data_IF_718224502827
#
_entry.id   IF_718224502827
#
_cell.length_a   1.000
_cell.length_b   1.000
_cell.length_c   1.000
_cell.angle_alpha   90.00
_cell.angle_beta   90.00
_cell.angle_gamma   90.00
#
_symmetry.space_group_name_H-M   'P 1'
#
loop_
_entity.id
_entity.type
_entity.pdbx_description
1 polymer ?
#
# COMPACT_ATOMS: atom_id res chain seq x y z
N UNK A 1 9.50 4.71 -15.32
CA UNK A 1 8.96 5.91 -14.81
C UNK A 1 9.86 6.15 -13.85
N UNK A 2 9.60 6.02 -12.80
CA UNK A 2 10.40 6.25 -11.04
C UNK A 2 12.01 6.66 -11.69
N UNK A 3 12.61 5.60 -12.37
CA UNK A 3 14.09 5.85 -12.34
C UNK A 3 14.64 7.25 -13.79
N UNK A 4 13.83 7.31 -14.77
CA UNK A 4 13.22 8.41 -15.84
C UNK A 4 13.37 9.64 -14.65
N UNK A 5 12.19 9.64 -14.12
CA UNK A 5 11.92 10.97 -13.22
C UNK A 5 13.35 11.61 -11.97
N UNK A 6 14.28 10.18 -11.93
CA UNK A 6 15.37 11.05 -11.24
C UNK A 6 16.47 11.34 -12.39
N UNK A 7 16.54 11.11 -13.48
CA UNK A 7 17.14 12.03 -14.52
C UNK A 7 16.50 13.28 -14.62
N UNK A 8 15.53 13.15 -14.75
CA UNK A 8 14.25 14.71 -15.04
C UNK A 8 14.49 15.61 -14.00
N UNK A 9 15.16 14.95 -12.36
CA UNK A 9 14.84 15.85 -11.79
C UNK A 9 15.62 17.14 -11.17
N UNK A 10 16.70 17.49 -12.91
CA UNK A 10 17.43 18.58 -12.92
C UNK A 10 17.13 19.53 -13.62
N UNK A 11 15.74 19.14 -14.05
CA UNK A 11 14.97 19.92 -14.85
C UNK A 11 13.61 20.22 -14.71
N UNK A 12 12.98 19.72 -13.78
CA UNK A 12 12.05 20.44 -13.25
C UNK A 12 11.45 20.34 -11.75
N UNK A 13 11.00 21.44 -11.58
CA UNK A 13 10.96 21.49 -10.05
C UNK A 13 9.86 20.32 -9.62
N UNK A 14 9.92 20.11 -8.13
CA UNK A 14 9.62 19.22 -7.57
C UNK A 14 8.21 19.10 -7.20
N UNK A 15 7.43 20.47 -7.34
CA UNK A 15 6.20 20.19 -7.80
C UNK A 15 5.68 20.08 -8.83
N UNK A 16 6.27 20.42 -10.30
CA UNK A 16 6.16 19.61 -11.60
C UNK A 16 6.21 18.95 -11.45
N UNK A 17 6.86 17.78 -10.71
CA UNK A 17 7.35 16.20 -11.16
C UNK A 17 6.20 15.63 -10.09
N UNK A 18 5.93 16.14 -9.29
CA UNK A 18 5.02 15.59 -8.26
C UNK A 18 3.51 15.38 -9.06
N UNK A 19 3.22 16.49 -9.26
CA UNK A 19 1.75 16.90 -10.25
C UNK A 19 1.58 15.96 -11.29
N UNK A 20 3.05 16.03 -12.21
CA UNK A 20 2.99 15.27 -13.29
C UNK A 20 2.50 13.16 -12.76
N UNK A 21 3.42 13.57 -11.60
CA UNK A 21 3.08 11.59 -11.45
C UNK A 21 1.86 11.24 -10.75
N UNK A 22 1.56 12.54 -10.07
CA UNK A 22 -0.27 11.74 -9.74
C UNK A 22 -1.29 11.79 -10.20
N UNK A 23 -1.01 12.49 -11.68
CA UNK A 23 -1.83 12.73 -12.82
C UNK A 23 -1.41 11.46 -13.22
N UNK A 24 -0.28 10.89 -13.26
CA UNK A 24 0.17 9.68 -14.58
C UNK A 24 0.09 8.35 -13.61
N UNK A 25 0.35 8.18 -12.40
CA UNK A 25 0.06 7.28 -11.36
C UNK A 25 -1.40 6.70 -11.64
N UNK A 26 -2.29 8.08 -11.57
CA UNK A 26 -3.74 8.18 -10.79
C UNK A 26 -4.21 7.39 -12.51
N UNK A 27 -3.89 7.76 -13.55
CA UNK A 27 -4.13 7.77 -14.91
C UNK A 27 -4.18 6.05 -14.85
N UNK A 28 -2.70 5.72 -14.81
CA UNK A 28 -2.59 4.16 -14.78
C UNK A 28 -3.50 3.68 -14.00
N UNK A 29 -3.26 3.59 -13.09
CA UNK A 29 -4.55 2.85 -11.80
C UNK A 29 -5.79 3.25 -12.38
N UNK A 30 -6.75 4.37 -12.93
CA UNK A 30 -8.14 3.99 -13.58
C UNK A 30 -8.01 3.08 -14.33
N UNK A 31 -7.23 3.23 -15.35
CA UNK A 31 -7.10 2.37 -16.79
C UNK A 31 -6.98 0.51 -16.29
N UNK A 32 -6.23 0.32 -15.26
CA UNK A 32 -5.87 -0.89 -14.79
C UNK A 32 -6.99 -1.61 -13.83
N UNK A 33 -8.16 -0.35 -13.56
CA UNK A 33 -8.85 -0.89 -12.63
C UNK A 33 -10.04 -1.17 -13.80
N UNK A 34 -10.15 -0.49 -14.52
CA UNK A 34 -11.40 -0.89 -15.30
C UNK A 34 -10.87 -2.08 -16.52
N UNK A 35 -9.88 -2.25 -16.67
CA UNK A 35 -9.38 -3.73 -17.53
C UNK A 35 -9.37 -4.34 -16.91
N UNK A 36 -8.77 -4.82 -15.76
CA UNK A 36 -9.01 -5.87 -14.57
C UNK A 36 -10.29 -5.80 -14.59
N UNK A 37 -11.47 -5.08 -14.09
CA UNK A 37 -13.12 -5.30 -13.97
C UNK A 37 -13.73 -5.48 -15.60
N UNK A 38 -13.01 -5.18 -16.26
CA UNK A 38 -13.57 -5.70 -17.36
C UNK A 38 -13.47 -7.53 -18.03
N UNK A 39 -11.91 -7.73 -17.58
CA UNK A 39 -11.16 -9.11 -18.08
C UNK A 39 -11.97 -10.46 -16.89
N UNK A 40 -12.36 -9.51 -15.50
CA UNK A 40 -13.09 -10.15 -14.45
C UNK A 40 -14.01 -10.57 -14.60
N UNK A 41 -15.07 -9.60 -15.39
CA UNK A 41 -16.43 -9.73 -15.54
C UNK A 41 -17.18 -11.09 -17.16
N UNK A 42 -15.89 -10.55 -17.99
CA UNK A 42 -16.30 -11.31 -19.47
C UNK A 42 -15.52 -12.68 -18.86
N UNK A 43 -14.71 -12.69 -18.34
CA UNK A 43 -14.21 -14.42 -17.63
C UNK A 43 -15.29 -15.38 -17.15
N UNK A 44 -15.94 -14.03 -15.79
CA UNK A 44 -16.89 -14.71 -15.14
C UNK A 44 -18.49 -14.41 -15.88
N UNK A 45 -18.70 -14.63 -17.12
CA UNK A 45 -19.98 -14.73 -18.01
C UNK A 45 -19.55 -15.58 -18.86
N UNK A 46 -18.42 -15.79 -19.28
CA UNK A 46 -17.99 -17.39 -20.21
C UNK A 46 -18.23 -18.62 -19.45
N UNK A 47 -17.80 -18.58 -17.78
CA UNK A 47 -17.30 -19.96 -17.07
C UNK A 47 -19.25 -20.29 -16.75
N UNK A 48 -19.82 -20.52 -17.06
CA UNK A 48 -21.12 -20.80 -16.90
C UNK A 48 -22.18 -20.28 -15.68
N UNK A 49 -21.22 -18.87 -14.61
CA UNK A 49 -22.24 -18.39 -13.50
C UNK A 49 -22.36 -19.00 -12.37
N UNK A 50 -21.39 -19.62 -12.16
CA UNK A 50 -21.30 -20.32 -10.78
C UNK A 50 -20.08 -19.74 -10.37
N UNK A 51 -20.53 -18.24 -9.90
CA UNK A 51 -19.58 -16.72 -9.30
C UNK A 51 -20.29 -16.98 -7.85
N UNK A 52 -18.69 -16.55 -7.27
CA UNK A 52 -18.51 -16.21 -5.70
C UNK A 52 -19.50 -15.30 -5.33
N UNK A 53 -20.78 -15.80 -4.49
CA UNK A 53 -21.40 -14.35 -4.57
C UNK A 53 -20.94 -13.26 -3.84
N UNK A 54 -19.39 -13.44 -3.43
CA UNK A 54 -18.67 -12.51 -2.73
C UNK A 54 -17.82 -11.52 -3.53
N UNK A 55 -17.96 -11.86 -4.99
CA UNK A 55 -17.18 -10.55 -5.85
C UNK A 55 -18.00 -10.48 -7.10
N UNK A 56 -17.84 -9.19 -7.10
CA UNK A 56 -17.99 -8.24 -8.47
C UNK A 56 -17.04 -7.65 -9.40
N UNK A 57 -16.53 -8.58 -10.25
CA UNK A 57 -15.15 -8.30 -10.92
C UNK A 57 -14.40 -8.18 -9.91
N UNK A 58 -13.67 -7.10 -9.55
CA UNK A 58 -12.42 -7.10 -8.50
C UNK A 58 -12.70 -6.77 -7.33
N UNK A 59 -13.84 -6.32 -7.49
CA UNK A 59 -14.86 -5.36 -6.10
C UNK A 59 -15.27 -7.04 -5.32
N UNK A 60 -14.33 -6.96 -3.96
CA UNK A 60 -15.17 -7.92 -2.62
C UNK A 60 -16.10 -7.28 -2.03
N UNK A 61 -17.67 -7.84 -1.74
CA UNK A 61 -18.80 -7.60 -1.14
C UNK A 61 -18.41 -7.25 0.13
N UNK A 62 -17.34 -8.12 0.97
CA UNK A 62 -17.21 -8.20 2.43
C UNK A 62 -15.80 -8.16 3.10
N UNK A 63 -15.05 -7.54 2.23
CA UNK A 63 -13.72 -7.01 1.95
C UNK A 63 -13.45 -7.17 3.88
N UNK A 64 -12.59 -8.09 4.24
CA UNK A 64 -12.20 -8.33 5.78
C UNK A 64 -11.12 -8.00 5.99
N UNK A 65 -10.70 -6.77 6.74
CA UNK A 65 -9.58 -5.75 6.95
C UNK A 65 -8.41 -6.56 7.45
N UNK A 66 -9.12 -7.63 8.60
CA UNK A 66 -8.10 -8.28 9.49
C UNK A 66 -7.64 -9.45 8.42
N UNK A 67 -8.03 -10.08 7.89
CA UNK A 67 -7.59 -10.72 7.11
C UNK A 67 -6.48 -10.41 5.71
N UNK A 68 -6.50 -9.22 5.66
CA UNK A 68 -5.37 -8.60 4.71
C UNK A 68 -4.54 -7.69 5.16
N UNK A 69 -4.58 -7.61 6.50
CA UNK A 69 -3.16 -6.91 7.60
C UNK A 69 -2.71 -8.25 8.07
N UNK A 70 -3.27 -9.36 7.75
CA UNK A 70 -2.65 -10.87 8.45
C UNK A 70 -1.45 -11.17 7.13
N UNK A 71 -2.63 -11.11 6.34
CA UNK A 71 -1.47 -11.60 5.03
C UNK A 71 -0.43 -10.74 4.53
N UNK A 72 -0.50 -9.44 4.41
CA UNK A 72 0.06 -8.10 4.34
C UNK A 72 1.36 -8.07 5.44
N UNK A 73 1.18 -8.62 6.83
CA UNK A 73 1.85 -8.99 8.03
C UNK A 73 3.03 -9.51 8.19
N UNK A 74 2.17 -10.79 7.40
CA UNK A 74 3.41 -12.17 7.03
C UNK A 74 4.34 -12.10 5.62
N UNK A 75 3.86 -10.74 5.28
CA UNK A 75 4.43 -10.76 4.13
C UNK A 75 5.83 -9.84 4.28
N UNK A 76 5.53 -8.95 5.23
CA UNK A 76 6.29 -7.81 5.49
C UNK A 76 7.44 -8.79 6.90
N UNK A 77 6.85 -9.30 7.62
CA UNK A 77 7.35 -9.99 8.33
C UNK A 77 8.84 -11.12 8.08
N UNK A 78 8.39 -11.79 7.38
CA UNK A 78 9.28 -12.29 6.18
C UNK A 78 10.51 -11.48 5.29
N UNK A 79 9.92 -10.80 4.78
CA UNK A 79 11.12 -9.52 4.11
C UNK A 79 11.87 -8.45 5.40
N UNK A 80 11.21 -8.71 6.72
CA UNK A 80 11.71 -7.69 7.40
C UNK A 80 13.21 -8.61 7.99
N UNK A 81 12.44 -9.97 8.69
CA UNK A 81 13.44 -10.77 9.17
C UNK A 81 14.93 -11.36 8.05
N UNK A 82 14.57 -11.99 6.75
CA UNK A 82 15.43 -11.81 5.35
C UNK A 82 16.11 -10.52 5.53
N UNK A 83 15.84 -9.13 5.69
CA UNK A 83 16.82 -8.10 5.59
C UNK A 83 17.66 -7.59 6.94
N UNK A 84 16.74 -7.56 7.96
CA UNK A 84 17.38 -7.29 9.39
C UNK A 84 17.62 -8.17 10.51
N UNK A 85 17.26 -9.63 10.23
CA UNK A 85 17.22 -10.45 11.11
C UNK A 85 16.25 -10.81 12.16
N UNK A 86 15.21 -9.42 12.22
CA UNK A 86 13.59 -9.47 13.04
C UNK A 86 13.09 -9.10 12.58
N UNK A 87 11.59 -8.74 13.26
CA UNK A 87 10.62 -8.52 12.78
C UNK A 87 9.58 -7.79 13.87
N UNK A 88 9.25 -6.64 14.00
CA UNK A 88 8.29 -6.09 15.46
C UNK A 88 6.88 -7.37 15.13
N UNK A 89 6.27 -7.85 15.97
CA UNK A 89 4.61 -8.67 16.63
C UNK A 89 4.17 -7.53 15.84
N UNK A 90 2.97 -8.18 14.93
CA UNK A 90 1.70 -7.46 14.45
C UNK A 90 0.45 -7.22 15.17
N UNK A 91 -0.12 -6.56 16.28
CA UNK A 91 -1.08 -6.70 16.77
C UNK A 91 -2.13 -5.91 16.56
N UNK A 92 -3.25 -6.58 16.16
CA UNK A 92 -4.97 -5.88 15.47
C UNK A 92 -5.79 -5.67 16.82
N UNK A 93 -6.23 -4.44 17.13
CA UNK A 93 -7.41 -4.30 18.13
C UNK A 93 -8.02 -3.43 17.13
N UNK A 94 -9.62 -3.14 17.91
CA UNK A 94 -10.82 -2.51 17.33
C UNK A 94 -11.51 -3.54 16.94
N UNK A 95 -12.46 -3.30 16.13
CA UNK A 95 -13.31 -4.17 15.52
C UNK A 95 -12.74 -4.89 14.22
N UNK A 96 -12.57 -5.91 14.68
CA UNK A 96 -11.18 -6.55 14.21
C UNK A 96 -12.73 -7.77 12.88
N UNK A 97 -13.84 -8.02 13.21
CA UNK A 97 -15.04 -8.74 12.39
C UNK A 97 -15.56 -8.05 11.78
N UNK A 98 -15.22 -6.13 11.68
CA UNK A 98 -15.83 -5.23 10.65
C UNK A 98 -15.44 -6.17 8.66
N UNK A 99 -16.19 -5.76 8.16
CA UNK A 99 -16.35 -5.73 6.85
C UNK A 99 -16.64 -4.72 5.67
N UNK A 100 -16.34 -4.60 4.68
CA UNK A 100 -16.44 -3.31 3.81
C UNK A 100 -16.36 -4.14 2.33
N UNK A 101 -16.94 -3.03 1.26
CA UNK A 101 -17.28 -3.06 0.23
C UNK A 101 -16.01 -2.38 -0.61
N UNK A 102 -14.83 -3.05 -1.02
CA UNK A 102 -13.72 -2.69 -1.85
C UNK A 102 -12.93 -3.25 -2.03
N UNK A 103 -11.93 -2.72 -2.92
CA UNK A 103 -10.89 -3.64 -4.54
C UNK A 103 -10.10 -3.66 -3.22
N UNK A 104 -10.01 -5.52 -2.75
CA UNK A 104 -8.58 -5.89 -2.23
C UNK A 104 -7.23 -5.52 -2.53
N UNK A 105 -7.22 -5.71 -3.92
CA UNK A 105 -5.84 -5.53 -4.44
C UNK A 105 -5.63 -3.94 -3.77
N UNK A 106 -5.99 -2.72 -3.97
CA UNK A 106 -5.74 -1.38 -3.69
C UNK A 106 -5.54 -1.43 -2.04
N UNK A 107 -6.16 -2.05 -1.04
CA UNK A 107 -6.05 -2.29 -0.03
C UNK A 107 -4.65 -3.12 0.74
N UNK A 108 -4.70 -3.95 0.01
CA UNK A 108 -3.01 -4.52 -0.27
C UNK A 108 -2.26 -4.04 -0.22
N UNK A 109 -1.87 -2.92 -1.73
CA UNK A 109 -0.76 -2.90 -1.68
C UNK A 109 -0.41 -1.26 -0.55
N UNK A 110 -1.82 -0.33 -0.29
CA UNK A 110 -1.43 0.65 0.99
C UNK A 110 -0.78 -0.06 2.51
N UNK A 111 -1.30 -1.35 2.67
CA UNK A 111 -0.96 -1.81 3.49
C UNK A 111 0.22 -2.80 3.61
N UNK A 112 0.83 -2.79 3.03
CA UNK A 112 2.09 -3.62 2.22
C UNK A 112 3.11 -2.42 2.25
N UNK A 113 3.06 -1.24 1.89
CA UNK A 113 3.86 -0.06 1.76
C UNK A 113 3.81 0.68 3.31
N UNK A 114 2.55 0.76 3.83
CA UNK A 114 2.53 1.40 5.41
C UNK A 114 3.18 0.24 6.58
N UNK A 115 3.27 -1.19 6.29
CA UNK A 115 3.90 -1.79 7.15
C UNK A 115 5.08 -2.27 7.18
N UNK A 116 5.37 -1.99 5.18
CA UNK A 116 7.35 -1.90 5.41
C UNK A 116 8.14 -0.77 5.81
N UNK A 117 7.39 0.64 6.35
CA UNK A 117 7.86 1.74 6.50
C UNK A 117 7.79 1.58 7.96
N UNK A 118 6.50 0.64 9.19
CA UNK A 118 6.37 0.52 10.11
C UNK A 118 7.43 -0.42 10.90
N UNK A 119 7.79 -1.33 10.17
CA UNK A 119 8.40 -2.70 10.70
C UNK A 119 9.65 -2.02 10.39
N UNK A 120 10.22 -1.62 9.44
CA UNK A 120 11.32 -1.22 9.01
C UNK A 120 11.77 0.00 10.27
N UNK A 121 10.99 1.26 10.73
CA UNK A 121 11.28 2.03 11.66
C UNK A 121 11.94 1.71 12.63
N UNK A 122 10.77 0.19 13.24
CA UNK A 122 10.89 -0.04 14.48
C UNK A 122 12.09 -1.20 14.68
N UNK A 123 12.75 -2.05 13.63
CA UNK A 123 13.81 -2.48 13.80
C UNK A 123 14.97 -2.07 13.73
N UNK A 124 14.66 -0.76 13.13
CA UNK A 124 16.21 0.40 13.11
C UNK A 124 16.43 0.83 14.02
N UNK A 125 15.81 1.52 14.74
CA UNK A 125 15.44 1.99 16.10
C UNK A 125 15.90 1.18 16.89
N UNK A 126 15.02 0.06 17.28
CA UNK A 126 15.54 -1.06 18.18
C UNK A 126 17.74 -1.14 18.30
N UNK A 127 17.42 -1.71 16.44
CA UNK A 127 19.37 -1.91 16.68
C UNK A 127 19.60 -0.40 16.93
N UNK A 128 19.73 0.50 16.61
CA UNK A 128 20.32 1.70 17.09
C UNK A 128 20.92 1.59 18.71
N UNK A 129 19.39 1.73 19.34
CA UNK A 129 19.63 1.72 20.81
C UNK A 129 20.41 0.55 21.63
N UNK A 130 21.09 -0.29 20.70
CA UNK A 130 21.76 -1.34 21.01
C UNK A 130 21.29 -2.41 21.83
N UNK A 131 22.18 -3.42 22.45
CA UNK A 131 21.77 -4.52 23.27
C UNK A 131 21.67 -3.93 24.48
N UNK A 132 21.18 -2.58 24.81
CA UNK A 132 20.57 -1.74 25.80
C UNK A 132 19.14 -1.98 26.03
N UNK A 133 18.67 -2.29 25.40
CA UNK A 133 17.11 -3.00 25.18
C UNK A 133 17.34 -4.60 25.14
N UNK A 134 17.15 -4.64 26.68
CA UNK A 134 16.55 -5.97 27.39
C UNK A 134 15.28 -6.23 26.68
N UNK A 135 14.46 -5.85 26.05
CA UNK A 135 12.90 -5.51 25.71
C UNK A 135 12.99 -6.07 25.09
N UNK A 136 11.75 -6.41 23.99
CA UNK A 136 11.84 -7.03 22.49
C UNK A 136 11.41 -5.80 21.77
N UNK A 137 11.40 -5.89 20.46
CA UNK A 137 10.75 -5.02 19.65
C UNK A 137 9.56 -4.58 19.75
N UNK A 138 9.32 -2.97 20.38
CA UNK A 138 7.61 -2.61 20.24
C UNK A 138 6.94 -3.32 18.89
N UNK A 139 5.49 -3.54 19.13
CA UNK A 139 4.84 -4.05 18.24
C UNK A 139 4.59 -2.96 17.32
N UNK A 140 3.99 -3.53 16.16
CA UNK A 140 3.53 -2.64 15.07
C UNK A 140 2.06 -2.61 15.81
N UNK A 141 1.21 -1.49 15.90
CA UNK A 141 -0.85 -2.22 16.12
C UNK A 141 -1.31 -1.24 15.10
N UNK A 142 -2.51 -2.07 14.95
CA UNK A 142 -3.22 -1.58 13.88
C UNK A 142 -4.89 -1.50 14.58
N UNK A 143 -5.43 -0.43 14.44
CA UNK A 143 -6.73 -0.41 15.04
C UNK A 143 -7.73 -0.36 13.86
N UNK A 144 -8.32 -1.07 13.66
CA UNK A 144 -9.44 -1.13 12.66
C UNK A 144 -10.91 -0.37 13.54
N UNK A 145 -11.51 0.70 12.85
CA UNK A 145 -12.52 1.28 13.20
C UNK A 145 -13.85 0.94 12.15
N UNK A 146 -14.70 0.15 12.41
CA UNK A 146 -15.67 -0.45 11.10
C UNK A 146 -16.76 1.17 10.32
N UNK A 147 -17.17 0.83 9.42
CA UNK A 147 -17.80 1.33 8.39
C UNK A 147 -18.66 2.82 9.25
N UNK A 148 -18.25 3.72 9.28
CA UNK A 148 -19.45 5.07 10.45
C UNK A 148 -20.99 4.05 10.03
N UNK A 149 -22.01 3.90 10.64
CA UNK A 149 -22.92 3.76 10.44
C UNK A 149 -24.19 4.42 9.90
N UNK A 150 -24.54 5.10 9.09
CA UNK A 150 -25.72 5.75 8.61
C UNK A 150 -26.03 6.28 10.09
N UNK A 151 -26.22 7.37 10.88
CA UNK A 151 -26.66 7.99 11.98
C UNK A 151 -28.84 7.76 11.75
N UNK A 152 -29.23 6.98 12.76
CA UNK A 152 -30.80 6.96 12.68
C UNK A 152 -30.86 7.84 13.73
N UNK A 153 -31.47 8.66 13.04
CA UNK A 153 -32.72 10.46 14.29
C UNK A 153 -31.42 10.50 14.81
N UNK A 154 -30.22 11.47 14.32
CA UNK A 154 -30.33 12.69 15.10
C UNK A 154 -31.17 13.80 15.06
N UNK A 155 -31.67 13.76 16.50
CA UNK A 155 -32.61 15.04 16.57
C UNK A 155 -32.02 16.47 16.29
N UNK A 156 -31.94 16.68 14.92
CA UNK A 156 -32.11 18.21 14.35
C UNK A 156 -33.63 18.66 14.41
N UNK A 157 -34.12 19.71 14.46
CA UNK A 157 -35.27 20.18 14.29
C UNK A 157 -35.43 20.33 12.95
N UNK A 158 -36.90 20.31 12.43
CA UNK A 158 -36.93 20.06 11.44
C UNK A 158 -37.05 21.36 10.74
N UNK A 159 -36.57 22.41 10.08
CA UNK A 159 -36.45 23.28 9.90
C UNK A 159 -34.98 24.08 8.46
N UNK A 160 -34.98 22.61 7.70
CA UNK A 160 -34.42 23.19 5.99
C UNK A 160 -34.71 21.84 5.53
N UNK A 161 -35.21 22.07 4.52
CA UNK A 161 -35.83 21.09 3.18
C UNK A 161 -34.08 21.14 2.07
N UNK A 162 -33.00 20.85 3.02
CA UNK A 162 -32.06 20.77 2.42
C UNK A 162 -31.43 18.74 1.95
N UNK A 163 -31.74 18.56 0.60
CA UNK A 163 -31.40 17.20 0.26
C UNK A 163 -30.44 16.75 0.76
N UNK A 164 -30.96 15.18 2.21
CA UNK A 164 -30.52 14.99 2.43
C UNK A 164 -29.53 14.16 1.84
N UNK A 165 -28.17 14.54 1.57
CA UNK A 165 -27.04 13.69 1.12
C UNK A 165 -26.63 12.40 1.96
N UNK A 166 -26.84 11.03 0.96
CA UNK A 166 -26.53 10.09 1.83
C UNK A 166 -24.97 10.11 2.19
N UNK A 167 -24.94 9.77 3.59
CA UNK A 167 -23.75 9.55 3.99
C UNK A 167 -23.14 8.67 3.77
N UNK A 168 -22.10 9.11 3.30
CA UNK A 168 -20.61 8.42 2.75
C UNK A 168 -20.02 7.51 4.11
N UNK A 169 -20.20 6.22 4.10
CA UNK A 169 -19.23 5.35 4.98
C UNK A 169 -17.81 4.99 4.69
N UNK A 170 -17.05 5.06 5.59
CA UNK A 170 -15.80 5.02 5.66
C UNK A 170 -15.61 4.17 6.95
N UNK A 171 -14.40 3.05 6.31
CA UNK A 171 -13.53 2.50 7.44
C UNK A 171 -12.49 3.18 7.21
N UNK A 172 -11.85 3.01 8.92
CA UNK A 172 -10.62 4.19 9.25
C UNK A 172 -10.13 3.11 10.13
N UNK A 173 -8.50 2.97 9.34
CA UNK A 173 -7.31 1.87 10.34
C UNK A 173 -6.18 3.07 10.76
N UNK A 174 -6.30 2.60 12.09
CA UNK A 174 -4.69 3.40 12.95
C UNK A 174 -3.52 2.57 12.56
N UNK A 175 -2.49 2.87 12.21
CA UNK A 175 -1.53 1.91 12.02
C UNK A 175 -0.38 2.70 12.64
N UNK A 176 0.06 2.10 13.96
CA UNK A 176 0.83 2.86 15.29
C UNK A 176 2.07 2.12 15.06
N UNK A 177 3.44 2.64 15.15
CA UNK A 177 4.85 2.21 15.46
C UNK A 177 5.50 3.22 16.29
N UNK A 178 6.50 2.24 16.97
CA UNK A 178 7.46 3.42 18.16
C UNK A 178 8.77 2.90 17.33
N UNK A 179 8.73 3.53 16.23
CA UNK A 179 9.94 3.31 15.34
C UNK A 179 10.72 4.45 15.69
N UNK A 180 10.52 5.34 16.57
CA UNK A 180 11.22 6.20 16.70
C UNK A 180 10.58 8.15 16.05
N UNK A 181 9.74 8.05 15.20
CA UNK A 181 9.39 8.63 14.61
C UNK A 181 9.77 9.78 13.48
N UNK A 182 9.35 10.59 13.04
CA UNK A 182 10.15 11.17 11.70
C UNK A 182 10.00 12.69 12.53
N UNK A 183 11.59 13.40 12.05
CA UNK A 183 12.00 14.43 12.69
C UNK A 183 11.07 15.89 11.77
N UNK A 184 10.97 16.83 12.03
CA UNK A 184 9.88 17.97 11.95
C UNK A 184 10.27 18.22 10.69
N UNK A 185 11.39 18.35 10.49
CA UNK A 185 12.72 18.47 9.29
C UNK A 185 12.48 18.25 8.11
N UNK A 186 11.79 16.85 8.21
CA UNK A 186 11.65 15.95 7.26
C UNK A 186 10.03 15.64 7.08
N UNK A 187 9.34 15.92 7.67
CA UNK A 187 7.36 15.61 7.76
C UNK A 187 7.28 15.99 6.57
N UNK A 188 7.58 17.07 6.29
CA UNK A 188 7.17 17.94 4.88
C UNK A 188 7.10 17.14 3.69
N UNK A 189 8.42 15.95 3.25
CA UNK A 189 8.76 15.56 2.43
C UNK A 189 8.11 14.24 2.49
N UNK A 190 7.82 13.72 3.91
CA UNK A 190 7.46 12.27 3.47
C UNK A 190 6.78 11.81 2.19
N UNK A 191 6.00 12.69 1.96
CA UNK A 191 4.73 12.50 0.13
C UNK A 191 5.74 12.93 -0.40
N UNK A 192 7.31 13.52 -0.97
CA UNK A 192 7.60 13.71 -1.91
C UNK A 192 8.22 12.39 -2.58
N UNK A 193 7.76 12.10 -3.45
CA UNK A 193 8.35 11.55 -4.85
C UNK A 193 9.98 11.38 -4.40
N UNK A 194 10.62 10.06 -4.36
CA UNK A 194 11.72 10.12 -4.77
C UNK A 194 12.54 10.24 -2.95
N UNK A 195 11.86 10.81 -2.27
CA UNK A 195 12.05 11.19 -0.78
C UNK A 195 12.39 9.78 0.24
N UNK A 196 13.74 9.08 0.74
CA UNK A 196 13.35 8.43 1.48
C UNK A 196 14.54 8.05 2.15
N UNK A 197 14.48 7.39 3.49
CA UNK A 197 15.97 7.79 4.47
C UNK A 197 16.45 6.73 4.56
N UNK A 198 16.28 5.57 3.86
CA UNK A 198 17.09 4.65 3.36
C UNK A 198 18.65 4.68 2.69
N UNK A 199 19.40 4.60 3.20
CA UNK A 199 20.87 4.40 2.44
C UNK A 199 21.76 6.01 3.03
N UNK A 200 21.50 6.48 3.85
CA UNK A 200 21.89 8.01 4.44
C UNK A 200 23.16 7.54 5.01
N UNK A 201 23.31 6.43 5.63
CA UNK A 201 24.77 5.48 6.15
C UNK A 201 25.06 4.29 5.17
N UNK A 202 24.53 4.08 3.77
CA UNK A 202 24.95 3.14 3.17
C UNK A 202 25.68 3.60 1.52
N UNK A 203 25.10 4.97 1.19
CA UNK A 203 25.89 5.72 0.34
C UNK A 203 27.42 5.56 -0.02
N UNK A 204 28.20 5.02 0.97
CA UNK A 204 29.66 4.81 0.40
C UNK A 204 30.01 3.49 -0.08
N UNK A 205 29.12 2.50 -0.10
CA UNK A 205 28.65 1.28 -0.65
C UNK A 205 28.21 1.20 -1.98
N UNK A 206 27.45 2.44 -2.37
CA UNK A 206 26.61 1.92 -3.82
C UNK A 206 27.49 2.81 -5.08
N UNK A 207 29.15 3.35 -4.58
CA UNK A 207 29.60 3.64 -5.56
C UNK A 207 30.73 3.07 -5.85
N UNK A 208 31.43 2.26 -5.14
CA UNK A 208 32.50 1.19 -5.88
C UNK A 208 32.55 0.52 -6.30
N UNK A 209 31.50 0.44 -7.44
CA UNK A 209 31.49 -0.34 -8.87
C UNK A 209 31.83 0.14 -9.98
N UNK A 210 32.42 0.86 -10.54
CA UNK A 210 33.04 0.74 -11.19
C UNK A 210 34.41 -0.17 -11.43
N UNK A 211 34.48 -1.09 -12.80
CA UNK A 211 34.84 -1.30 -13.86
C UNK A 211 35.97 -2.90 -13.35
N UNK A 212 35.18 -3.95 -13.45
CA UNK A 212 35.74 -4.88 -14.39
C UNK A 212 35.17 -5.90 -15.64
N UNK A 213 35.85 -5.36 -16.96
CA UNK A 213 34.80 -5.38 -17.91
C UNK A 213 33.82 -7.39 -18.19
N UNK A 214 33.21 -7.20 -19.30
CA UNK A 214 32.54 -8.08 -20.15
C UNK A 214 30.95 -8.12 -19.26
N UNK A 215 30.55 -7.89 -20.82
CA UNK A 215 29.27 -8.37 -21.67
C UNK A 215 27.81 -8.10 -21.16
N UNK A 216 27.40 -6.82 -21.71
CA UNK A 216 25.96 -7.01 -22.18
C UNK A 216 24.69 -7.61 -21.13
N UNK A 217 24.17 -6.53 -20.56
CA UNK A 217 23.16 -6.69 -19.94
C UNK A 217 22.83 -5.23 -18.43
N UNK A 218 22.14 -4.95 -19.45
CA UNK A 218 21.60 -2.99 -19.03
C UNK A 218 20.85 -3.70 -18.39
N UNK A 219 20.77 -4.24 -17.10
CA UNK A 219 19.61 -4.18 -15.99
C UNK A 219 19.94 -3.54 -14.55
N UNK A 220 19.32 -2.68 -14.26
CA UNK A 220 19.29 -2.16 -12.67
C UNK A 220 18.17 -2.89 -11.83
N UNK A 221 18.09 -2.50 -11.04
CA UNK A 221 17.26 -4.01 -10.03
C UNK A 221 15.94 -3.93 -10.34
N UNK A 222 15.26 -2.58 -11.36
CA UNK A 222 13.79 -3.30 -12.00
C UNK A 222 13.39 -3.05 -13.34
N UNK A 223 14.69 -3.77 -13.87
CA UNK A 223 14.71 -3.96 -15.33
C UNK A 223 13.87 -5.41 -15.80
N UNK A 224 13.73 -5.97 -14.67
CA UNK A 224 12.87 -7.81 -15.01
C UNK A 224 10.80 -6.56 -14.23
N UNK A 225 10.76 -5.22 -13.70
CA UNK A 225 9.77 -4.99 -13.50
C UNK A 225 8.98 -4.70 -15.15
N UNK A 226 10.10 -4.44 -16.30
CA UNK A 226 9.05 -4.51 -17.27
C UNK A 226 8.72 -4.93 -18.46
N UNK A 227 9.74 -6.52 -17.97
CA UNK A 227 9.48 -7.98 -18.63
C UNK A 227 7.85 -8.93 -17.94
N UNK A 228 7.36 -8.64 -16.90
CA UNK A 228 6.59 -9.33 -16.33
C UNK A 228 5.20 -8.75 -16.56
N UNK A 229 4.88 -7.66 -17.64
CA UNK A 229 3.56 -7.42 -18.40
C UNK A 229 3.23 -8.50 -19.21
N UNK A 230 4.17 -9.11 -20.04
CA UNK A 230 3.68 -9.43 -21.40
C UNK A 230 3.21 -11.83 -21.45
N UNK A 231 4.48 -11.81 -19.91
CA UNK A 231 4.50 -13.43 -19.71
C UNK A 231 3.10 -14.15 -18.75
N UNK A 232 2.55 -13.07 -18.48
CA UNK A 232 0.96 -13.40 -18.03
C UNK A 232 0.41 -14.29 -18.85
N UNK A 233 0.32 -13.69 -20.27
CA UNK A 233 -0.74 -14.64 -21.10
C UNK A 233 -0.58 -16.33 -21.43
N UNK A 234 0.61 -16.77 -21.27
CA UNK A 234 0.86 -18.02 -21.63
C UNK A 234 0.68 -19.24 -20.53
N UNK A 235 0.54 -19.16 -19.32
CA UNK A 235 0.70 -19.87 -18.31
C UNK A 235 -0.23 -20.69 -17.97
N UNK A 236 -1.44 -20.21 -18.19
CA UNK A 236 -2.59 -20.75 -17.75
C UNK A 236 -3.27 -22.07 -17.76
N UNK A 237 -2.42 -23.47 -17.74
CA UNK A 237 -2.78 -24.32 -17.70
C UNK A 237 -2.98 -24.94 -16.02
N UNK A 238 -3.60 -25.50 -15.60
CA UNK A 238 -4.12 -26.66 -14.60
C UNK A 238 -4.80 -25.89 -13.53
N UNK A 239 -5.76 -26.18 -13.20
CA UNK A 239 -6.71 -25.78 -12.22
C UNK A 239 -6.43 -26.14 -10.43
N UNK A 240 -6.91 -25.21 -9.83
CA UNK A 240 -7.71 -25.87 -8.16
C UNK A 240 -8.18 -24.48 -7.49
N UNK A 241 -8.90 -24.88 -7.38
CA UNK A 241 -10.31 -23.71 -6.61
C UNK A 241 -9.95 -23.38 -5.03
N UNK A 242 -10.05 -22.17 -5.11
CA UNK A 242 -9.31 -21.39 -3.59
C UNK A 242 -9.01 -20.10 -4.10
N UNK A 243 -9.61 -19.02 -3.38
CA UNK A 243 -9.37 -17.72 -3.63
C UNK A 243 -7.55 -16.92 -3.58
N UNK A 244 -6.82 -18.02 -3.63
CA UNK A 244 -5.39 -17.18 -3.27
C UNK A 244 -4.30 -17.43 -4.97
N UNK A 245 -5.06 -17.73 -6.01
CA UNK A 245 -4.50 -17.74 -7.48
C UNK A 245 -3.76 -16.87 -8.13
N UNK A 246 -3.93 -15.54 -7.62
CA UNK A 246 -3.48 -14.43 -8.56
C UNK A 246 -2.20 -13.68 -8.03
N UNK A 247 -1.99 -13.40 -6.86
CA UNK A 247 -1.22 -13.30 -6.03
C UNK A 247 -0.42 -13.68 -4.96
N UNK A 248 -1.00 -15.21 -4.79
CA UNK A 248 -0.03 -15.84 -4.27
C UNK A 248 1.20 -16.45 -4.73
N UNK A 249 0.79 -16.66 -6.46
CA UNK A 249 1.70 -17.19 -7.26
C UNK A 249 2.70 -16.11 -7.35
N UNK A 250 2.48 -14.73 -7.14
CA UNK A 250 2.97 -13.53 -7.64
C UNK A 250 3.94 -13.48 -6.88
N UNK A 251 3.35 -13.41 -5.50
CA UNK A 251 4.40 -13.73 -4.10
C UNK A 251 5.40 -14.37 -4.20
N UNK A 252 4.87 -15.89 -4.28
CA UNK A 252 5.84 -16.85 -4.31
C UNK A 252 6.50 -16.61 -5.66
N UNK A 253 6.61 -16.21 -6.43
CA UNK A 253 7.84 -15.65 -7.11
C UNK A 253 8.42 -14.54 -7.05
N UNK A 254 7.68 -13.50 -6.36
CA UNK A 254 8.22 -11.73 -5.82
C UNK A 254 9.22 -11.75 -5.35
N UNK A 255 9.69 -13.03 -4.48
CA UNK A 255 10.77 -13.47 -3.76
C UNK A 255 11.96 -13.65 -5.25
N UNK A 256 11.79 -13.85 -6.32
CA UNK A 256 12.65 -14.24 -7.37
C UNK A 256 12.91 -12.97 -8.24
N UNK A 257 11.64 -11.86 -8.21
CA UNK A 257 11.38 -10.89 -9.13
C UNK A 257 11.44 -9.52 -8.31
N UNK A 258 12.26 -9.45 -7.82
CA UNK A 258 13.09 -8.13 -7.12
C UNK A 258 12.39 -7.13 -6.24
N UNK A 259 11.03 -7.34 -6.18
CA UNK A 259 10.22 -7.10 -4.94
C UNK A 259 10.74 -7.35 -3.69
N UNK A 260 11.57 -7.26 -3.52
CA UNK A 260 12.55 -7.97 -2.42
C UNK A 260 13.22 -7.04 -1.68
N UNK A 261 13.07 -5.70 -1.39
CA UNK A 261 13.57 -4.90 -0.17
C UNK A 261 13.01 -3.88 0.56
N UNK A 262 13.04 -3.97 2.16
CA UNK A 262 12.00 -3.48 2.87
C UNK A 262 12.09 -2.29 2.64
N UNK A 263 13.21 -1.79 2.29
CA UNK A 263 13.30 0.08 1.26
C UNK A 263 13.61 0.07 0.15
N UNK A 264 12.54 0.98 -0.19
CA UNK A 264 12.37 1.46 -1.62
C UNK A 264 13.33 3.03 -2.33
N UNK A 265 12.74 3.27 -3.45
CA UNK A 265 12.88 4.34 -3.92
C UNK A 265 12.62 5.85 -2.94
N UNK A 266 11.65 5.51 -2.22
CA UNK A 266 10.57 6.78 -1.57
C UNK A 266 9.46 6.89 -2.23
N UNK A 267 8.90 5.90 -3.03
CA UNK A 267 7.70 5.84 -3.75
C UNK A 267 6.50 4.97 -3.10
N UNK A 268 6.74 4.64 -1.91
CA UNK A 268 5.30 4.34 -0.95
C UNK A 268 4.40 4.37 -0.31
N UNK A 269 4.80 5.81 0.46
CA UNK A 269 3.71 6.93 1.13
C UNK A 269 3.13 7.54 0.18
N UNK A 270 3.72 8.55 -1.08
CA UNK A 270 2.87 9.09 -2.18
C UNK A 270 1.60 8.30 -2.68
N UNK A 271 2.21 7.19 -3.34
CA UNK A 271 1.26 5.77 -3.87
C UNK A 271 0.25 5.73 -3.31
N UNK A 272 0.70 5.13 -2.02
CA UNK A 272 -0.45 4.84 -0.77
C UNK A 272 -1.55 5.96 -0.85
N UNK A 273 -0.81 7.25 -0.18
CA UNK A 273 -1.82 7.92 -0.26
C UNK A 273 -3.00 8.41 -1.80
N UNK A 274 -2.35 8.30 -3.02
CA UNK A 274 -2.83 7.96 -4.14
C UNK A 274 -3.97 7.01 -4.07
N UNK A 275 -3.71 5.56 -4.01
CA UNK A 275 -4.67 4.67 -3.58
C UNK A 275 -5.82 4.99 -2.58
N UNK A 276 -5.20 5.79 -1.43
CA UNK A 276 -6.77 6.09 -0.76
C UNK A 276 -6.97 6.60 -1.26
N UNK A 277 -6.83 7.69 -2.19
CA UNK A 277 -7.84 9.07 -2.42
C UNK A 277 -8.50 8.69 -3.45
N UNK A 278 -8.13 8.10 -4.22
CA UNK A 278 -8.52 7.58 -5.66
C UNK A 278 -10.49 7.09 -5.39
N UNK A 279 -11.02 6.74 -4.59
CA UNK A 279 -12.21 6.56 -3.83
C UNK A 279 -13.00 7.48 -2.94
N UNK A 280 -12.24 8.47 -2.60
CA UNK A 280 -12.47 9.64 -1.93
C UNK A 280 -12.05 9.79 -0.09
N UNK A 281 -11.12 8.50 -0.36
CA UNK A 281 -10.36 8.19 1.16
C UNK A 281 -9.23 9.21 1.73
N UNK A 282 -8.22 8.83 2.58
CA UNK A 282 -7.23 9.64 2.77
C UNK A 282 -6.40 8.53 3.34
N UNK A 283 -4.88 9.37 3.23
CA UNK A 283 -3.95 8.64 4.22
C UNK A 283 -3.33 9.93 4.57
N UNK A 284 -3.33 10.21 6.33
CA UNK A 284 -2.89 10.86 7.00
C UNK A 284 -1.78 10.91 8.00
N UNK A 285 -0.31 11.65 8.22
CA UNK A 285 0.62 10.92 8.92
C UNK A 285 0.67 11.54 10.30
N UNK A 286 1.01 11.37 11.40
CA UNK A 286 1.14 12.35 12.32
C UNK A 286 2.57 11.67 13.10
N UNK A 287 3.11 12.25 13.75
CA UNK A 287 4.69 11.66 14.24
C UNK A 287 5.14 11.84 15.49
N UNK A 288 5.51 11.38 16.46
CA UNK A 288 5.95 12.03 17.48
C UNK A 288 7.35 11.84 17.73
N UNK A 289 7.91 12.95 17.13
CA UNK A 289 9.60 12.51 17.03
C UNK A 289 10.55 12.17 18.48
N UNK A 290 11.16 11.15 18.05
CA UNK A 290 11.96 10.04 19.25
C UNK A 290 11.38 8.88 19.61
N UNK A 291 9.81 9.14 19.77
CA UNK A 291 8.90 8.34 19.97
C UNK A 291 8.68 7.21 19.21
N UNK A 292 7.46 7.72 18.20
CA UNK A 292 6.93 6.97 17.19
C UNK A 292 5.96 7.67 15.62
N UNK A 293 5.53 7.08 15.28
CA UNK A 293 3.80 7.15 13.99
C UNK A 293 2.83 6.96 14.18
N UNK A 294 1.58 7.45 13.94
CA UNK A 294 0.66 6.95 13.55
C UNK A 294 -0.20 7.40 12.04
N UNK A 295 -0.33 6.66 11.39
CA UNK A 295 -1.02 6.38 9.99
C UNK A 295 -2.39 6.59 10.25
N UNK A 296 -3.06 7.19 9.66
CA UNK A 296 -4.77 7.17 9.77
C UNK A 296 -5.00 7.11 7.85
N UNK A 297 -5.44 6.01 7.95
CA UNK A 297 -6.00 5.31 6.43
C UNK A 297 -7.57 5.39 6.58
N UNK A 298 -8.19 6.06 5.99
CA UNK A 298 -9.91 6.05 5.30
C UNK A 298 -10.03 5.89 4.61
N UNK A 299 -10.81 4.89 4.45
CA UNK A 299 -11.01 4.13 3.04
C UNK A 299 -12.87 4.17 2.59
N UNK A 300 -12.98 4.61 1.70
CA UNK A 300 -14.80 4.83 1.58
C UNK A 300 -15.17 3.49 1.23
N UNK A 301 -16.24 2.84 1.65
CA UNK A 301 -17.35 1.88 1.16
C UNK A 301 -17.81 2.50 -0.07
N UNK A 302 -17.49 1.08 -1.01
CA UNK A 302 -17.96 1.68 -2.00
C UNK A 302 -19.60 1.00 -2.54
N UNK A 303 -20.12 0.24 -1.74
CA UNK A 303 -21.55 0.32 -1.43
C UNK A 303 -22.46 1.53 -1.81
N UNK A 304 -21.90 2.73 -1.06
CA UNK A 304 -22.65 3.67 -0.97
C UNK A 304 -22.65 4.29 -2.19
N UNK A 305 -23.19 4.28 -3.62
CA UNK A 305 -23.15 4.16 -4.87
C UNK A 305 -23.53 6.37 -4.90
N UNK A 306 -22.97 7.21 -4.77
CA UNK A 306 -22.88 8.48 -5.05
C UNK A 306 -21.23 8.78 -5.88
N UNK A 307 -21.21 8.86 -7.31
CA UNK A 307 -20.19 9.10 -8.15
C UNK A 307 -19.12 9.97 -7.46
N UNK A 308 -17.97 9.64 -7.68
CA UNK A 308 -17.00 10.25 -6.96
C UNK A 308 -16.84 11.18 -7.58
N UNK A 309 -16.54 12.30 -7.26
CA UNK A 309 -16.45 13.82 -8.11
C UNK A 309 -14.76 13.69 -8.21
N UNK A 310 -13.94 13.36 -9.10
CA UNK A 310 -13.09 13.06 -9.24
C UNK A 310 -11.92 14.91 -10.02
N UNK A 311 -11.32 15.31 -8.58
CA UNK A 311 -11.12 16.30 -8.90
C UNK A 311 -9.59 16.53 -9.03
#
# INVERSE_FOLDING_TARGET
MAKGFQECSRYMTPEEISSFLDSAIRNRLAVRLIAEQHIALSRALHDGGEKSKEYIGVIHLACSPKNMIRMCGSFVSELCEATFGAAPELIIDGDVDATFVYVPVHLEYILTEILKNAFRASVERHHKLGHASRHPIPPVCITISPPSAPTPNGSEPASSQQQKRPQRSFLTMRIRDEGGGVSESNINQIFSYSFTTAGRNSASSFLDVDDFGGSGGGGGPYAAQHVGGMAALEGSYGGTAGGAGLFGEIVGRGVQIGMGTIAGLGYGLPMSRLYAKYFGGSLDFVSLDGWGSDVFLKLRCLDDAEDVVIW
#
